data_IF_815359082054
#
_entry.id   IF_815359082054
#
_cell.length_a   1.000
_cell.length_b   1.000
_cell.length_c   1.000
_cell.angle_alpha   90.00
_cell.angle_beta   90.00
_cell.angle_gamma   90.00
#
_symmetry.space_group_name_H-M   'P 1'
#
loop_
_entity.id
_entity.type
_entity.pdbx_description
1 polymer ?
#
# COMPACT_ATOMS: atom_id res chain seq x y z
N UNK A 1 30.81 15.92 42.59
CA UNK A 1 31.84 15.60 40.96
C UNK A 1 31.41 14.95 40.37
N UNK A 2 31.10 15.44 38.94
CA UNK A 2 30.52 14.17 38.38
C UNK A 2 31.37 12.88 37.89
N UNK A 3 30.88 11.87 38.28
CA UNK A 3 31.61 10.58 38.08
C UNK A 3 31.86 10.17 36.37
N UNK A 4 32.60 10.79 36.29
CA UNK A 4 32.96 10.99 34.63
C UNK A 4 33.57 9.68 34.17
N UNK A 5 33.96 8.75 34.57
CA UNK A 5 34.20 7.23 34.44
C UNK A 5 33.00 6.78 33.71
N UNK A 6 31.91 6.92 33.97
CA UNK A 6 30.82 6.96 33.69
C UNK A 6 30.00 7.34 32.54
N UNK A 7 30.32 8.94 32.87
CA UNK A 7 29.89 10.01 31.89
C UNK A 7 29.87 9.78 30.37
N UNK A 8 31.50 9.46 30.11
CA UNK A 8 32.35 9.58 29.44
C UNK A 8 31.98 8.55 27.70
N UNK A 9 31.53 6.79 28.75
CA UNK A 9 31.49 6.12 27.98
C UNK A 9 29.86 6.07 27.57
N UNK A 10 29.15 6.77 28.71
CA UNK A 10 27.86 6.75 28.25
C UNK A 10 27.70 7.90 27.14
N UNK A 11 28.06 8.61 27.42
CA UNK A 11 27.73 9.89 25.95
C UNK A 11 28.17 9.43 24.94
N UNK A 12 29.48 8.98 24.80
CA UNK A 12 29.69 8.60 23.64
C UNK A 12 28.96 6.72 22.76
N UNK A 13 28.58 6.03 24.12
CA UNK A 13 27.90 4.82 22.96
C UNK A 13 26.37 5.51 23.14
N UNK A 14 25.95 6.20 23.54
CA UNK A 14 24.93 6.91 23.12
C UNK A 14 24.67 7.29 21.92
N UNK A 15 25.45 8.52 21.22
CA UNK A 15 25.90 8.54 20.08
C UNK A 15 26.41 7.54 19.02
N UNK A 16 27.16 6.55 19.28
CA UNK A 16 27.46 5.61 18.60
C UNK A 16 26.28 4.55 18.11
N UNK A 17 25.46 4.71 19.17
CA UNK A 17 24.22 3.66 18.84
C UNK A 17 23.03 4.73 17.82
N UNK A 18 23.37 5.70 18.51
CA UNK A 18 21.81 6.56 17.88
C UNK A 18 22.21 6.40 16.34
N UNK A 19 23.92 7.21 15.80
CA UNK A 19 24.15 6.72 14.36
C UNK A 19 23.73 5.49 13.98
N UNK A 20 24.19 4.62 14.37
CA UNK A 20 24.18 3.10 14.14
C UNK A 20 22.04 3.39 13.71
N UNK A 21 21.34 3.21 14.55
CA UNK A 21 20.05 4.05 14.31
C UNK A 21 19.58 4.38 13.22
N UNK A 22 20.21 5.58 12.67
CA UNK A 22 19.95 6.62 11.84
C UNK A 22 20.50 5.85 10.42
N UNK A 23 21.21 5.10 10.67
CA UNK A 23 22.15 4.33 9.35
C UNK A 23 21.45 3.69 8.69
N UNK A 24 20.88 2.75 9.39
CA UNK A 24 20.12 1.53 9.08
C UNK A 24 18.52 1.67 8.96
N UNK A 25 17.99 2.76 9.53
CA UNK A 25 16.83 3.57 8.86
C UNK A 25 17.18 4.14 7.66
N UNK A 26 18.22 4.69 7.15
CA UNK A 26 18.61 5.14 6.25
C UNK A 26 18.77 4.64 4.68
N UNK A 27 18.43 2.81 5.13
CA UNK A 27 18.49 1.99 4.14
C UNK A 27 19.90 2.11 3.58
N UNK A 28 20.50 2.60 3.96
CA UNK A 28 22.20 2.93 3.36
C UNK A 28 23.13 1.66 4.35
N UNK A 29 22.63 0.82 4.89
CA UNK A 29 23.31 -0.12 5.37
C UNK A 29 22.48 -1.65 4.81
N UNK A 30 21.57 -2.10 3.76
CA UNK A 30 21.13 -3.15 3.49
C UNK A 30 21.14 -4.34 3.69
N UNK A 31 22.49 -4.86 4.45
CA UNK A 31 22.86 -6.06 4.54
C UNK A 31 22.70 -6.79 5.50
N UNK A 32 22.37 -5.94 6.85
CA UNK A 32 22.06 -6.16 8.12
C UNK A 32 21.02 -5.55 9.23
N UNK A 33 20.12 -5.30 8.10
CA UNK A 33 18.72 -4.93 8.98
C UNK A 33 18.58 -5.53 10.16
N UNK A 34 17.64 -6.67 10.43
CA UNK A 34 17.67 -7.52 11.94
C UNK A 34 18.86 -6.85 13.02
N UNK A 35 20.02 -7.42 12.84
CA UNK A 35 20.92 -7.46 13.70
C UNK A 35 21.60 -6.05 13.65
N UNK A 36 21.83 -4.93 13.34
CA UNK A 36 22.48 -3.93 13.23
C UNK A 36 21.82 -2.87 13.88
N UNK A 37 20.48 -3.32 13.56
CA UNK A 37 19.26 -2.35 14.54
C UNK A 37 19.05 -2.86 16.10
N UNK A 38 18.89 -4.10 15.89
CA UNK A 38 19.22 -4.80 18.04
C UNK A 38 20.58 -4.47 18.36
N UNK A 39 21.59 -4.17 17.43
CA UNK A 39 22.86 -3.91 18.22
C UNK A 39 23.05 -2.60 18.74
N UNK A 40 22.79 -1.88 17.71
CA UNK A 40 22.55 -0.18 17.84
C UNK A 40 21.94 0.29 18.40
N UNK A 41 20.65 -0.21 18.72
CA UNK A 41 19.92 0.62 19.69
C UNK A 41 20.10 -0.37 21.10
N UNK A 42 21.08 -1.78 21.49
CA UNK A 42 21.34 -2.06 22.59
C UNK A 42 22.61 -0.92 22.63
N UNK A 43 23.18 -0.85 22.12
CA UNK A 43 25.11 0.07 22.42
C UNK A 43 23.67 1.42 22.67
N UNK A 44 23.09 2.37 22.05
CA UNK A 44 22.28 3.40 22.55
C UNK A 44 21.68 2.82 23.81
N UNK A 45 21.12 2.35 24.27
CA UNK A 45 20.54 2.00 25.92
C UNK A 45 21.37 1.62 27.01
N UNK A 46 22.40 0.61 26.21
CA UNK A 46 23.54 1.05 27.29
C UNK A 46 24.46 2.74 27.80
N UNK A 47 24.70 3.14 26.70
CA UNK A 47 25.31 4.55 27.02
C UNK A 47 24.21 5.35 27.78
N UNK A 48 22.71 5.10 27.19
CA UNK A 48 22.03 6.08 28.40
C UNK A 48 21.66 5.53 29.57
N UNK A 49 22.05 4.10 30.10
CA UNK A 49 22.11 3.52 31.71
C UNK A 49 23.47 4.68 31.95
N UNK A 50 24.77 4.22 31.26
CA UNK A 50 25.86 4.66 32.17
C UNK A 50 25.61 6.34 31.98
N UNK A 51 25.00 7.18 31.43
CA UNK A 51 24.77 8.11 31.27
C UNK A 51 24.18 8.67 32.64
N UNK A 52 22.61 7.93 32.51
CA UNK A 52 21.79 8.52 33.58
C UNK A 52 22.58 7.93 35.15
N UNK A 53 23.01 7.11 34.94
CA UNK A 53 24.17 6.50 36.40
C UNK A 53 25.24 7.80 37.01
N UNK A 54 26.03 8.20 35.77
CA UNK A 54 26.77 9.25 36.04
C UNK A 54 26.28 10.46 36.63
N UNK A 55 25.13 10.90 36.09
CA UNK A 55 24.43 11.83 36.39
C UNK A 55 24.43 12.00 37.33
N UNK A 56 23.00 11.08 37.94
CA UNK A 56 22.65 10.91 39.55
C UNK A 56 23.48 10.22 40.14
N UNK A 57 25.28 10.01 40.41
CA UNK A 57 26.00 9.84 40.93
C UNK A 57 26.94 11.02 40.97
N UNK A 58 27.09 11.54 40.52
CA UNK A 58 28.06 12.58 40.69
C UNK A 58 27.38 13.91 39.75
N UNK A 59 26.55 14.13 39.60
CA UNK A 59 25.89 15.78 39.07
C UNK A 59 26.01 15.77 37.76
N UNK A 60 25.97 17.07 36.86
CA UNK A 60 26.31 17.59 35.76
C UNK A 60 27.13 18.12 35.60
N UNK A 61 28.62 17.42 34.82
CA UNK A 61 29.68 18.18 35.06
C UNK A 61 29.99 19.85 34.04
N UNK A 62 30.43 20.49 34.83
CA UNK A 62 30.41 21.95 34.08
C UNK A 62 31.69 22.11 33.74
N UNK A 63 32.61 21.16 33.70
CA UNK A 63 34.28 21.23 33.16
C UNK A 63 34.20 21.54 31.38
N UNK A 64 34.86 22.11 30.82
CA UNK A 64 35.29 22.71 29.71
C UNK A 64 35.26 21.73 28.70
N UNK A 65 35.76 20.29 29.55
CA UNK A 65 35.83 19.07 28.42
C UNK A 65 34.67 18.23 27.88
N UNK A 66 33.34 18.60 29.32
CA UNK A 66 32.32 18.43 28.94
C UNK A 66 31.54 19.28 28.39
N UNK A 67 31.26 20.21 28.29
CA UNK A 67 30.89 21.26 27.42
C UNK A 67 31.70 21.22 26.14
N UNK A 68 32.42 20.95 25.97
CA UNK A 68 33.32 20.24 24.26
C UNK A 68 32.25 19.13 23.68
N UNK A 69 32.26 18.03 24.75
CA UNK A 69 32.10 16.57 24.39
C UNK A 69 30.35 16.97 24.12
N UNK A 70 29.57 17.52 24.89
CA UNK A 70 28.22 17.47 24.63
C UNK A 70 27.97 18.38 23.51
N UNK A 71 28.62 19.65 23.41
CA UNK A 71 28.74 19.75 21.59
C UNK A 71 28.96 19.11 20.53
N UNK A 72 29.94 18.51 20.53
CA UNK A 72 30.21 17.00 19.59
C UNK A 72 29.26 16.41 19.10
N UNK A 73 28.57 15.84 20.42
CA UNK A 73 27.45 15.09 20.48
C UNK A 73 26.34 15.89 19.61
N UNK A 74 26.17 16.83 20.38
CA UNK A 74 24.83 17.54 20.35
C UNK A 74 25.02 17.92 18.20
N UNK A 75 26.59 17.97 18.02
CA UNK A 75 26.08 18.60 16.71
C UNK A 75 26.27 17.61 15.87
N UNK A 76 26.74 15.88 16.17
CA UNK A 76 26.65 14.83 15.12
C UNK A 76 24.96 14.55 15.84
N UNK A 77 24.16 14.88 16.65
CA UNK A 77 22.52 14.35 16.57
C UNK A 77 21.43 15.14 15.48
N UNK A 78 22.17 16.42 15.80
CA UNK A 78 21.33 17.62 14.99
C UNK A 78 21.91 17.45 13.52
N UNK A 79 22.92 17.24 12.94
CA UNK A 79 23.40 16.96 11.26
C UNK A 79 22.67 15.85 10.93
N UNK A 80 22.90 14.67 11.61
CA UNK A 80 21.90 13.20 10.90
C UNK A 80 20.48 13.54 11.30
N UNK A 81 19.94 13.76 12.56
CA UNK A 81 18.60 14.06 12.46
C UNK A 81 18.23 15.56 11.43
N UNK A 82 19.08 16.10 10.89
CA UNK A 82 18.19 17.45 10.05
C UNK A 82 18.59 16.72 9.06
N UNK A 83 19.13 16.08 8.50
CA UNK A 83 19.53 15.10 7.01
C UNK A 83 18.46 14.26 7.15
N UNK A 84 18.10 13.51 8.06
CA UNK A 84 16.95 12.73 8.18
C UNK A 84 15.67 13.09 7.90
N UNK A 85 15.41 14.12 8.60
CA UNK A 85 14.54 15.04 8.27
C UNK A 85 14.56 15.79 6.80
N UNK A 86 15.18 16.03 6.01
CA UNK A 86 15.68 16.71 4.73
C UNK A 86 15.28 15.68 3.51
N UNK A 87 15.77 14.08 3.96
CA UNK A 87 16.16 13.48 2.44
C UNK A 87 15.34 12.31 2.96
N UNK A 88 14.88 11.66 3.70
CA UNK A 88 13.97 10.39 4.17
C UNK A 88 12.65 10.75 4.94
N UNK A 89 12.12 11.99 5.15
CA UNK A 89 11.14 12.05 5.37
C UNK A 89 9.89 12.34 4.34
N UNK A 90 8.83 10.97 4.53
CA UNK A 90 7.52 10.80 3.81
C UNK A 90 6.57 11.60 4.16
N UNK A 91 6.56 11.66 5.74
CA UNK A 91 5.03 12.29 6.06
C UNK A 91 5.02 13.50 7.05
N UNK A 92 4.23 14.07 6.39
CA UNK A 92 3.90 15.39 7.43
C UNK A 92 3.86 15.98 8.31
N UNK A 93 3.70 14.80 8.85
CA UNK A 93 3.33 14.74 10.30
C UNK A 93 5.01 14.88 11.43
N UNK A 94 6.12 14.27 10.62
CA UNK A 94 7.07 14.17 11.35
C UNK A 94 8.11 15.59 11.70
N UNK A 95 7.86 16.52 10.47
CA UNK A 95 7.60 17.85 10.52
C UNK A 95 7.17 18.62 11.54
N UNK A 96 5.86 18.60 11.29
CA UNK A 96 5.09 19.16 12.85
C UNK A 96 5.39 18.65 13.84
N UNK A 97 5.53 17.54 14.09
CA UNK A 97 6.49 16.89 15.46
C UNK A 97 7.18 17.69 15.60
N UNK A 98 8.56 17.80 15.03
CA UNK A 98 9.64 18.40 15.01
C UNK A 98 9.63 19.81 15.48
N UNK A 99 8.96 20.31 14.42
CA UNK A 99 8.56 21.83 14.86
C UNK A 99 7.72 22.41 16.55
N UNK A 100 7.03 21.28 16.50
CA UNK A 100 6.66 21.18 18.45
C UNK A 100 7.39 21.22 19.29
N UNK A 101 8.64 20.30 19.35
CA UNK A 101 9.75 19.87 19.98
C UNK A 101 10.37 21.29 19.98
N UNK A 102 11.05 21.42 19.09
CA UNK A 102 11.85 22.98 18.99
C UNK A 102 10.98 24.01 19.37
N UNK A 103 9.88 24.40 19.54
CA UNK A 103 8.80 24.92 20.45
C UNK A 103 8.56 25.02 21.53
N UNK A 104 9.02 23.45 22.21
CA UNK A 104 9.05 23.55 23.71
C UNK A 104 10.42 23.57 23.90
N UNK A 105 11.75 22.91 23.55
CA UNK A 105 12.75 22.80 23.71
C UNK A 105 13.49 24.07 24.05
N UNK A 106 13.76 24.88 23.17
CA UNK A 106 14.42 26.46 22.68
C UNK A 106 13.58 27.35 23.78
N UNK A 107 12.68 27.24 24.65
CA UNK A 107 12.31 28.26 25.20
C UNK A 107 12.37 27.54 26.81
N UNK A 108 12.64 25.89 26.83
CA UNK A 108 12.87 25.43 28.38
C UNK A 108 14.50 25.50 28.11
N UNK A 109 15.39 25.43 27.54
CA UNK A 109 16.79 26.15 27.55
C UNK A 109 17.10 27.03 28.11
N UNK A 110 16.59 28.37 27.54
CA UNK A 110 16.60 29.26 27.36
C UNK A 110 16.42 29.92 29.16
N UNK A 111 15.37 29.38 29.42
CA UNK A 111 14.46 29.37 30.44
C UNK A 111 15.36 29.19 31.87
N UNK A 112 16.03 27.79 31.46
CA UNK A 112 17.33 26.85 32.35
C UNK A 112 18.18 27.57 32.77
N UNK A 113 18.50 28.19 31.60
CA UNK A 113 19.98 29.35 31.66
C UNK A 113 19.57 30.34 32.15
N UNK A 114 18.86 31.20 32.13
CA UNK A 114 18.43 32.20 33.02
C UNK A 114 18.33 32.08 34.24
N UNK A 115 17.65 31.19 34.59
CA UNK A 115 17.44 30.49 35.94
C UNK A 115 18.92 30.37 36.68
N UNK A 116 19.85 29.72 36.40
CA UNK A 116 21.23 29.71 36.57
C UNK A 116 21.88 30.78 36.73
N UNK A 117 22.05 31.67 35.30
CA UNK A 117 22.89 33.06 35.05
C UNK A 117 22.23 34.37 35.63
N UNK A 118 20.68 34.58 35.36
CA UNK A 118 20.31 35.81 35.95
C UNK A 118 18.97 35.67 36.41
N UNK A 119 19.23 34.85 37.50
CA UNK A 119 17.77 34.67 38.50
C UNK A 119 16.89 35.70 38.68
N UNK A 120 17.30 36.63 38.62
CA UNK A 120 16.61 38.43 38.56
C UNK A 120 15.45 38.79 37.18
N UNK A 121 16.22 38.04 36.58
CA UNK A 121 15.55 37.81 35.07
C UNK A 121 14.31 36.74 34.26
N UNK A 122 14.42 35.36 35.38
CA UNK A 122 13.73 34.11 35.12
C UNK A 122 12.88 34.69 35.05
N UNK A 123 11.69 35.29 35.63
CA UNK A 123 10.54 35.71 36.34
C UNK A 123 9.66 36.40 35.19
N UNK A 124 10.50 37.35 35.11
CA UNK A 124 9.36 38.13 33.53
C UNK A 124 9.85 37.67 32.44
N UNK A 125 10.88 36.65 31.96
CA UNK A 125 11.18 35.88 31.11
C UNK A 125 10.07 34.98 30.93
N UNK A 126 10.15 34.00 31.69
CA UNK A 126 9.38 33.31 31.62
C UNK A 126 7.55 33.16 31.70
N UNK A 127 7.43 34.01 32.28
CA UNK A 127 5.80 34.90 31.75
C UNK A 127 5.82 35.28 30.40
N UNK A 128 6.63 35.71 29.77
CA UNK A 128 6.27 36.23 28.11
C UNK A 128 6.03 35.12 27.37
N UNK A 129 7.29 34.49 27.96
CA UNK A 129 7.46 32.91 26.80
C UNK A 129 6.43 31.66 27.32
N UNK A 130 5.67 31.87 28.47
CA UNK A 130 4.41 31.55 28.74
C UNK A 130 3.18 31.73 28.23
N UNK A 131 2.87 33.26 28.20
CA UNK A 131 2.29 33.65 26.92
C UNK A 131 1.92 33.67 26.10
N UNK A 132 3.16 33.53 25.50
CA UNK A 132 3.82 33.24 23.92
C UNK A 132 2.98 31.94 23.84
N UNK A 133 3.59 30.88 24.47
CA UNK A 133 2.75 29.47 24.16
C UNK A 133 1.53 29.48 24.31
N UNK A 134 1.03 30.13 25.16
CA UNK A 134 -0.78 30.15 25.45
C UNK A 134 -0.92 30.45 24.35
N UNK A 135 -0.78 31.92 23.71
CA UNK A 135 -1.04 32.31 22.62
C UNK A 135 -1.31 31.73 21.37
N UNK A 136 0.48 30.87 21.11
CA UNK A 136 0.51 29.89 20.03
C UNK A 136 -0.52 28.48 19.80
N UNK A 137 -0.88 27.61 21.11
CA UNK A 137 -1.70 26.66 21.49
C UNK A 137 -2.95 26.80 21.12
N UNK A 138 -3.54 28.39 21.36
CA UNK A 138 -4.74 29.09 21.15
C UNK A 138 -4.59 29.26 19.79
N UNK A 139 -3.67 29.83 18.94
CA UNK A 139 -4.14 29.93 17.83
C UNK A 139 -3.83 28.61 16.79
N UNK A 140 -3.50 27.65 17.46
CA UNK A 140 -3.45 26.42 17.00
C UNK A 140 -4.34 26.11 16.98
N UNK A 141 -5.06 25.51 18.09
CA UNK A 141 -6.65 25.11 18.19
C UNK A 141 -7.94 26.43 17.27
N UNK A 142 -7.91 27.02 17.46
CA UNK A 142 -8.70 28.33 17.04
C UNK A 142 -8.55 28.59 15.61
N UNK A 143 -7.33 28.46 15.14
CA UNK A 143 -7.19 28.73 13.53
C UNK A 143 -6.45 27.60 12.78
N UNK A 144 -6.95 26.44 13.22
CA UNK A 144 -5.46 25.08 12.90
C UNK A 144 -5.16 25.06 11.51
N UNK A 145 -3.81 24.95 11.45
CA UNK A 145 -2.75 25.36 10.16
C UNK A 145 -3.75 25.15 8.81
N UNK A 146 -4.24 26.36 8.87
CA UNK A 146 -4.18 27.08 7.67
C UNK A 146 -3.26 26.93 6.98
N UNK A 147 -3.09 26.55 5.78
CA UNK A 147 -1.42 26.00 4.82
C UNK A 147 -1.87 26.91 3.93
N UNK A 148 -1.09 28.20 3.78
CA UNK A 148 -1.23 29.06 2.30
C UNK A 148 -1.78 28.85 1.43
N UNK A 149 -1.69 27.88 1.09
CA UNK A 149 -2.33 26.83 -0.04
C UNK A 149 -3.79 27.35 -0.08
N UNK A 150 -4.38 26.95 0.72
CA UNK A 150 -6.23 27.86 0.90
C UNK A 150 -6.51 28.93 0.00
N UNK A 151 -5.28 30.06 0.68
CA UNK A 151 -5.43 31.62 0.06
C UNK A 151 -4.91 31.85 -1.06
N UNK A 152 -4.23 31.46 -2.01
CA UNK A 152 -3.92 31.61 -3.64
C UNK A 152 -4.66 30.91 -4.14
N UNK A 153 -4.89 29.88 -4.41
CA UNK A 153 -6.20 29.50 -5.51
C UNK A 153 -7.18 30.40 -5.71
N UNK A 154 -7.11 31.16 -6.91
CA UNK A 154 -8.52 31.71 -7.37
C UNK A 154 -9.27 30.90 -7.36
N UNK A 155 -10.73 31.06 -6.37
CA UNK A 155 -11.77 29.97 -5.95
C UNK A 155 -12.21 29.82 -7.92
N UNK A 156 -11.55 28.55 -8.12
CA UNK A 156 -11.53 27.68 -9.37
C UNK A 156 -13.39 27.02 -8.46
N UNK A 157 -14.62 27.66 -9.57
CA UNK A 157 -15.54 27.15 -9.74
C UNK A 157 -15.15 25.70 -9.74
N UNK A 158 -15.97 25.38 -8.74
CA UNK A 158 -15.89 23.66 -8.73
C UNK A 158 -16.18 23.03 -10.22
N UNK A 159 -15.11 22.76 -10.83
CA UNK A 159 -14.87 21.69 -11.73
C UNK A 159 -15.23 20.64 -10.31
N UNK A 160 -15.76 20.13 -9.89
CA UNK A 160 -16.06 18.42 -9.97
C UNK A 160 -15.28 18.25 -10.81
N UNK A 161 -14.04 17.73 -10.20
CA UNK A 161 -13.11 16.77 -10.96
C UNK A 161 -14.20 15.53 -11.06
N UNK A 162 -14.46 15.09 -12.72
CA UNK A 162 -15.13 13.45 -12.17
C UNK A 162 -13.83 12.89 -11.27
N UNK A 163 -14.65 12.69 -10.55
CA UNK A 163 -14.44 11.03 -10.10
C UNK A 163 -14.56 9.85 -11.32
N UNK A 164 -13.55 9.98 -12.15
CA UNK A 164 -13.60 8.89 -12.80
C UNK A 164 -13.59 8.20 -11.02
N UNK A 165 -14.85 7.57 -11.13
CA UNK A 165 -15.78 6.27 -10.80
C UNK A 165 -14.79 5.84 -12.42
N UNK A 166 -13.50 4.97 -12.17
CA UNK A 166 -13.01 4.37 -12.95
C UNK A 166 -14.17 3.10 -12.50
N UNK A 167 -15.35 3.26 -13.69
CA UNK A 167 -16.11 2.09 -13.69
C UNK A 167 -15.13 0.65 -14.13
N UNK A 168 -14.97 -0.06 -13.13
CA UNK A 168 -14.01 -1.34 -13.03
C UNK A 168 -13.90 -1.79 -14.70
N UNK A 169 -13.06 -1.77 -15.45
CA UNK A 169 -12.88 -2.39 -16.96
C UNK A 169 -12.78 -3.77 -16.29
N UNK A 170 -12.58 -4.25 -15.28
CA UNK A 170 -12.82 -5.79 -15.38
C UNK A 170 -13.93 -5.76 -14.40
N UNK A 171 -14.26 -7.43 -14.59
CA UNK A 171 -14.86 -8.10 -13.14
C UNK A 171 -14.49 -7.65 -12.07
N UNK A 172 -15.67 -7.25 -10.80
CA UNK A 172 -15.71 -7.29 -9.72
C UNK A 172 -14.98 -8.57 -8.79
N UNK A 173 -14.22 -8.50 -8.20
CA UNK A 173 -14.28 -9.48 -7.09
C UNK A 173 -14.30 -8.97 -5.75
N UNK A 174 -15.56 -9.63 -4.62
CA UNK A 174 -15.82 -8.71 -3.42
C UNK A 174 -15.11 -9.97 -2.68
N UNK A 175 -14.36 -9.12 -1.23
CA UNK A 175 -13.85 -9.43 0.06
C UNK A 175 -14.23 -8.59 0.91
N UNK A 176 -15.09 -9.64 2.51
CA UNK A 176 -15.62 -8.46 3.71
C UNK A 176 -14.43 -8.91 4.59
N UNK A 177 -14.68 -7.93 5.27
CA UNK A 177 -13.89 -7.56 6.65
C UNK A 177 -15.31 -7.53 7.46
N UNK A 178 -15.32 -8.94 8.39
CA UNK A 178 -16.36 -9.95 9.02
C UNK A 178 -17.23 -9.00 10.54
N UNK A 179 -17.43 -9.13 10.35
CA UNK A 179 -18.10 -8.92 12.17
C UNK A 179 -17.92 -9.10 13.11
N UNK A 180 -17.12 -8.44 14.12
CA UNK A 180 -16.11 -9.13 15.27
C UNK A 180 -15.03 -9.79 14.94
N UNK A 181 -14.17 -8.91 13.16
CA UNK A 181 -12.96 -9.83 13.38
C UNK A 181 -12.03 -8.54 14.09
N UNK A 182 -12.31 -7.88 14.71
CA UNK A 182 -11.65 -6.80 15.67
C UNK A 182 -11.36 -7.89 17.13
N UNK A 183 -11.94 -8.86 17.28
CA UNK A 183 -11.34 -9.88 18.59
C UNK A 183 -10.58 -11.01 18.37
N UNK A 184 -9.10 -10.83 18.67
CA UNK A 184 -8.47 -11.96 18.23
C UNK A 184 -8.89 -13.43 18.35
N UNK A 185 -9.08 -14.11 17.27
CA UNK A 185 -9.11 -15.68 17.01
C UNK A 185 -10.73 -15.99 16.42
N UNK A 186 -11.18 -14.68 15.85
CA UNK A 186 -12.42 -14.87 14.94
C UNK A 186 -12.23 -14.79 13.69
N UNK A 187 -12.77 -15.27 12.54
CA UNK A 187 -12.71 -15.19 11.34
C UNK A 187 -12.85 -13.72 10.50
N UNK A 188 -11.15 -13.22 9.97
CA UNK A 188 -10.97 -11.93 9.91
C UNK A 188 -11.84 -11.42 8.28
N UNK A 189 -11.26 -11.96 7.60
CA UNK A 189 -11.78 -11.94 6.03
C UNK A 189 -12.67 -13.26 5.71
N UNK A 190 -13.48 -12.65 4.39
CA UNK A 190 -14.23 -13.53 3.24
C UNK A 190 -14.10 -12.86 2.15
N UNK A 191 -13.38 -13.93 1.25
CA UNK A 191 -12.50 -15.16 1.43
C UNK A 191 -11.38 -14.96 2.21
N UNK A 192 -10.75 -16.00 3.13
CA UNK A 192 -9.17 -15.51 3.65
C UNK A 192 -8.21 -15.60 2.84
N UNK A 193 -8.70 -16.40 2.01
CA UNK A 193 -7.65 -16.55 0.69
C UNK A 193 -8.44 -16.11 -0.78
N UNK A 194 -7.86 -15.20 -1.14
CA UNK A 194 -9.04 -14.27 -2.35
C UNK A 194 -7.64 -14.99 -3.57
N UNK A 195 -8.54 -15.77 -4.63
CA UNK A 195 -7.64 -15.89 -5.76
C UNK A 195 -8.37 -15.04 -6.94
N UNK A 196 -7.47 -14.02 -7.37
CA UNK A 196 -7.61 -13.39 -8.00
C UNK A 196 -7.27 -13.24 -9.78
N UNK A 197 -7.90 -12.77 -10.60
CA UNK A 197 -7.63 -12.98 -11.97
C UNK A 197 -6.69 -11.79 -12.28
N UNK A 198 -5.55 -10.94 -13.24
CA UNK A 198 -4.95 -9.81 -12.80
C UNK A 198 -5.79 -9.18 -13.86
N UNK A 199 -6.39 -8.06 -13.85
CA UNK A 199 -6.83 -7.08 -14.59
C UNK A 199 -8.39 -6.78 -14.00
N UNK A 200 -8.74 -7.78 -12.71
CA UNK A 200 -10.14 -7.75 -11.70
C UNK A 200 -9.40 -6.37 -10.83
N UNK A 201 -10.74 -5.79 -10.72
CA UNK A 201 -11.05 -5.03 -9.35
C UNK A 201 -11.38 -5.61 -8.31
N UNK A 202 -10.53 -5.71 -7.02
CA UNK A 202 -11.05 -5.98 -5.59
C UNK A 202 -11.59 -4.98 -5.28
N UNK A 203 -12.90 -5.50 -4.42
CA UNK A 203 -13.49 -4.77 -3.38
C UNK A 203 -13.83 -5.04 -2.08
N UNK A 204 -12.91 -4.74 -1.48
CA UNK A 204 -13.21 -4.77 0.46
C UNK A 204 -14.01 -3.87 0.72
N UNK A 205 -14.99 -4.28 1.81
CA UNK A 205 -16.29 -3.93 2.44
C UNK A 205 -16.21 -4.36 4.12
N UNK A 206 -15.99 -2.77 4.66
CA UNK A 206 -15.94 -3.27 6.00
C UNK A 206 -17.36 -3.73 6.88
N UNK A 207 -17.71 -4.34 6.72
CA UNK A 207 -18.93 -5.35 7.41
C UNK A 207 -18.81 -5.27 8.71
N UNK A 208 -17.52 -4.78 9.95
CA UNK A 208 -17.63 -4.85 10.98
C UNK A 208 -17.56 -3.17 11.84
N UNK A 209 -18.42 -3.28 12.48
CA UNK A 209 -18.65 -2.13 13.47
C UNK A 209 -17.53 -1.58 13.90
N UNK A 210 -16.51 -1.68 13.72
CA UNK A 210 -15.22 -1.35 14.23
C UNK A 210 -14.10 -0.49 12.86
N UNK A 211 -13.32 0.42 13.05
CA UNK A 211 -12.23 0.83 11.94
C UNK A 211 -11.19 -0.16 12.04
N UNK A 212 -10.96 -0.79 10.18
CA UNK A 212 -10.06 -1.43 9.61
C UNK A 212 -8.75 -0.85 8.62
N UNK A 213 -7.78 -1.79 8.51
CA UNK A 213 -7.47 -1.44 7.03
C UNK A 213 -6.97 -2.28 6.25
N UNK A 214 -6.87 -2.74 4.77
CA UNK A 214 -6.29 -3.97 4.16
C UNK A 214 -4.84 -2.99 3.84
N UNK A 215 -3.65 -3.65 4.07
CA UNK A 215 -2.59 -2.88 4.29
C UNK A 215 -1.75 -4.13 3.81
N UNK A 216 -0.41 -4.15 2.72
CA UNK A 216 -0.03 -4.80 2.07
C UNK A 216 1.11 -5.14 3.60
N UNK A 217 1.48 -6.35 3.41
CA UNK A 217 1.88 -6.69 4.82
C UNK A 217 3.24 -6.85 4.61
N UNK A 218 4.12 -7.48 3.63
CA UNK A 218 5.69 -7.38 3.10
C UNK A 218 6.33 -6.16 3.33
N UNK A 219 5.32 -4.73 3.07
CA UNK A 219 5.97 -3.42 2.83
C UNK A 219 5.53 -2.34 3.21
N UNK A 220 4.64 -3.07 4.02
CA UNK A 220 3.62 -2.30 5.05
C UNK A 220 2.88 -1.16 4.38
N UNK A 221 2.21 -1.33 3.33
CA UNK A 221 1.36 0.06 2.62
C UNK A 221 1.48 -0.10 1.10
N UNK A 222 3.18 0.04 1.23
CA UNK A 222 3.54 0.99 0.10
C UNK A 222 3.22 -0.24 -1.37
N UNK A 223 2.47 -1.37 -1.77
CA UNK A 223 1.63 -1.76 -2.98
C UNK A 223 0.41 -1.36 -2.81
N UNK A 224 0.00 -1.71 -1.44
CA UNK A 224 -1.44 -1.11 -1.85
C UNK A 224 -1.92 -0.93 0.39
N UNK A 225 -2.23 0.20 0.34
CA UNK A 225 -3.05 0.33 1.40
C UNK A 225 -4.36 1.03 1.55
N UNK A 226 -5.23 0.41 1.93
CA UNK A 226 -7.14 1.22 2.12
C UNK A 226 -6.85 2.55 3.13
N UNK A 227 -5.56 3.12 3.78
CA UNK A 227 -6.09 3.99 4.90
C UNK A 227 -6.93 3.18 6.03
N UNK A 228 -7.58 4.01 6.53
CA UNK A 228 -8.63 3.63 7.37
C UNK A 228 -9.86 3.31 6.91
N UNK A 229 -10.64 2.06 7.41
CA UNK A 229 -11.81 2.18 6.82
C UNK A 229 -12.79 1.67 7.87
N UNK A 230 -13.64 2.95 8.28
CA UNK A 230 -14.77 2.81 9.29
C UNK A 230 -15.77 1.75 8.32
N UNK A 231 -16.80 1.95 9.48
CA UNK A 231 -17.91 0.45 9.35
C UNK A 231 -18.98 0.98 8.19
N UNK A 232 -18.90 0.05 6.83
CA UNK A 232 -19.19 0.62 5.66
C UNK A 232 -18.82 0.96 4.96
N UNK A 233 -17.47 1.47 4.89
CA UNK A 233 -16.73 1.94 3.98
C UNK A 233 -16.08 0.86 2.68
N UNK A 234 -15.78 1.44 1.62
CA UNK A 234 -15.59 0.18 0.85
C UNK A 234 -13.52 0.69 0.39
N UNK A 235 -13.34 -0.01 -0.29
CA UNK A 235 -11.90 -0.09 -0.89
C UNK A 235 -11.66 -0.94 -1.39
N UNK A 236 -10.83 -0.66 -2.79
CA UNK A 236 -11.03 -1.07 -4.50
C UNK A 236 -9.35 -1.24 -4.52
N UNK A 237 -9.17 -1.79 -5.32
CA UNK A 237 -8.09 -2.16 -5.85
C UNK A 237 -8.19 -2.53 -7.00
N UNK A 238 -7.50 -2.02 -8.42
CA UNK A 238 -7.27 -2.33 -10.12
C UNK A 238 -5.86 -3.51 -9.47
N UNK A 239 -6.17 -4.51 -10.09
CA UNK A 239 -4.92 -5.71 -10.50
C UNK A 239 -4.31 -5.42 -11.26
N UNK A 240 -4.48 -4.79 -12.08
CA UNK A 240 -4.20 -4.39 -14.12
C UNK A 240 -2.11 -4.37 -13.64
N UNK A 241 -2.15 -3.87 -12.97
CA UNK A 241 -0.55 -3.36 -12.45
C UNK A 241 -0.07 -4.00 -11.43
N UNK A 242 -0.56 -4.87 -10.66
CA UNK A 242 0.07 -6.39 -9.68
C UNK A 242 1.25 -7.05 -10.84
N UNK A 243 2.34 -7.32 -9.61
CA UNK A 243 2.70 -8.41 -10.15
C UNK A 243 1.93 -9.31 -9.95
N UNK A 244 2.06 -10.62 -11.23
CA UNK A 244 1.47 -12.23 -10.31
C UNK A 244 2.26 -12.29 -9.35
N UNK A 245 1.48 -13.23 -8.29
CA UNK A 245 2.07 -13.87 -7.20
C UNK A 245 1.12 -13.89 -5.94
N UNK A 246 1.83 -13.96 -5.01
CA UNK A 246 0.88 -13.85 -3.44
C UNK A 246 1.28 -12.94 -2.66
N UNK A 247 0.20 -12.09 -2.37
CA UNK A 247 0.23 -10.70 -1.36
C UNK A 247 -0.29 -11.42 -0.26
N UNK A 248 0.59 -11.43 1.08
CA UNK A 248 -0.05 -11.35 2.44
C UNK A 248 -0.57 -9.64 2.40
N UNK A 249 -1.87 -9.62 3.13
CA UNK A 249 -2.22 -8.30 3.69
C UNK A 249 -2.93 -8.43 5.24
N UNK A 250 -2.56 -7.15 5.98
CA UNK A 250 -3.27 -7.35 7.15
C UNK A 250 -3.82 -5.70 7.80
N UNK A 251 -4.41 -6.14 8.72
CA UNK A 251 -4.83 -4.67 9.00
C UNK A 251 -4.02 -4.53 10.28
N UNK A 252 -3.44 -2.85 10.20
CA UNK A 252 -2.79 -2.60 11.32
C UNK A 252 -3.15 -2.09 12.48
N UNK A 253 -4.57 -1.73 12.63
CA UNK A 253 -4.92 -1.38 14.24
C UNK A 253 -5.26 -2.92 14.77
N UNK A 254 -4.98 -4.30 14.36
CA UNK A 254 -5.70 -5.42 14.64
C UNK A 254 -4.64 -6.54 13.70
N UNK A 255 -3.45 -6.56 14.69
CA UNK A 255 -2.41 -7.08 13.31
C UNK A 255 -2.47 -9.01 13.53
N UNK A 256 -3.39 -9.62 14.00
CA UNK A 256 -3.50 -10.99 14.08
C UNK A 256 -4.61 -11.48 12.78
N UNK A 257 -5.31 -9.67 12.31
CA UNK A 257 -5.96 -9.94 11.03
C UNK A 257 -5.57 -9.92 9.74
N UNK A 258 -4.61 -11.39 9.35
CA UNK A 258 -4.49 -11.72 7.91
C UNK A 258 -4.85 -12.38 7.33
N UNK A 259 -4.23 -12.04 5.70
CA UNK A 259 -4.97 -12.91 4.95
C UNK A 259 -4.26 -12.82 3.18
N UNK A 260 -4.61 -13.62 2.76
CA UNK A 260 -3.88 -13.56 1.25
C UNK A 260 -4.82 -13.60 0.00
N UNK A 261 -4.31 -12.74 -0.73
CA UNK A 261 -4.78 -12.86 -2.39
C UNK A 261 -3.70 -13.27 -3.19
N UNK A 262 -4.32 -13.75 -3.85
CA UNK A 262 -3.25 -14.41 -5.29
C UNK A 262 -3.44 -13.84 -6.31
N UNK A 263 -2.80 -13.19 -6.86
CA UNK A 263 -2.33 -12.85 -8.35
C UNK A 263 -2.71 -13.54 -9.21
N UNK A 264 -3.24 -14.16 -10.43
CA UNK A 264 -2.96 -14.78 -11.22
C UNK A 264 -3.05 -14.48 -12.41
N UNK A 265 -2.49 -14.73 -13.13
CA UNK A 265 -1.97 -14.09 -14.61
C UNK A 265 -3.35 -13.56 -15.40
N UNK A 266 -3.78 -13.09 -15.90
CA UNK A 266 -4.97 -12.40 -17.04
C UNK A 266 -4.79 -13.44 -17.78
N UNK A 267 -5.68 -14.74 -17.87
CA UNK A 267 -5.62 -15.64 -19.22
C UNK A 267 -6.72 -14.58 -20.45
N UNK A 268 -5.38 -13.96 -21.10
CA UNK A 268 -6.00 -13.53 -22.28
C UNK A 268 -7.20 -14.34 -23.14
N UNK A 269 -8.20 -13.53 -23.34
CA UNK A 269 -9.03 -13.88 -24.12
C UNK A 269 -8.62 -14.85 -25.32
N UNK A 270 -8.82 -15.92 -25.45
CA UNK A 270 -8.08 -17.07 -26.14
C UNK A 270 -9.17 -16.15 -27.52
N UNK A 271 -8.57 -15.79 -28.62
CA UNK A 271 -9.20 -15.50 -29.92
C UNK A 271 -9.30 -16.59 -31.28
N UNK A 272 -10.41 -16.73 -31.14
CA UNK A 272 -11.13 -17.73 -32.13
C UNK A 272 -10.86 -16.83 -33.66
N UNK A 273 -10.55 -16.51 -34.76
CA UNK A 273 -10.81 -16.13 -36.15
C UNK A 273 -11.79 -17.45 -36.73
N UNK A 274 -12.78 -16.72 -37.88
CA UNK A 274 -13.41 -17.07 -39.05
C UNK A 274 -13.02 -16.89 -39.94
N UNK A 275 -12.05 -17.44 -40.76
CA UNK A 275 -11.17 -16.54 -41.88
C UNK A 275 -11.98 -16.15 -43.30
N UNK A 276 -11.08 -15.43 -43.69
CA UNK A 276 -11.75 -15.25 -44.83
C UNK A 276 -11.86 -17.01 -46.00
N UNK A 277 -13.64 -17.05 -46.56
CA UNK A 277 -13.53 -18.04 -47.99
C UNK A 277 -13.57 -19.50 -46.39
N UNK A 278 -14.11 -19.14 -44.59
CA UNK A 278 -14.51 -20.46 -44.23
C UNK A 278 -16.16 -20.99 -44.69
N UNK A 279 -16.46 -20.13 -45.36
CA UNK A 279 -18.03 -20.94 -46.16
C UNK A 279 -18.04 -21.76 -47.09
N UNK A 280 -16.72 -21.82 -47.73
CA UNK A 280 -16.19 -22.98 -48.35
C UNK A 280 -15.57 -23.66 -48.34
N UNK A 281 -16.40 -25.14 -48.26
CA UNK A 281 -15.86 -26.33 -48.23
C UNK A 281 -14.20 -27.02 -48.87
N UNK A 282 -13.15 -26.56 -48.69
CA UNK A 282 -12.26 -26.83 -49.78
C UNK A 282 -11.30 -27.60 -48.78
N UNK A 283 -10.05 -28.45 -49.37
CA UNK A 283 -9.26 -29.42 -48.80
C UNK A 283 -8.36 -28.02 -47.94
N UNK A 284 -7.83 -28.81 -46.62
CA UNK A 284 -6.94 -28.15 -46.22
C UNK A 284 -7.27 -26.84 -45.53
N UNK A 285 -8.81 -26.35 -45.66
CA UNK A 285 -9.33 -25.22 -45.30
C UNK A 285 -9.47 -25.07 -43.65
N UNK A 286 -8.72 -23.67 -43.00
CA UNK A 286 -9.48 -23.69 -41.81
C UNK A 286 -10.48 -22.79 -41.43
N UNK A 287 -11.54 -24.20 -40.85
CA UNK A 287 -12.89 -22.94 -40.68
C UNK A 287 -12.93 -21.84 -39.54
N UNK A 288 -12.30 -22.82 -37.95
CA UNK A 288 -11.51 -21.42 -36.91
C UNK A 288 -10.59 -21.55 -36.99
N UNK A 289 -9.66 -20.65 -36.77
CA UNK A 289 -8.24 -20.74 -36.57
C UNK A 289 -8.18 -19.58 -34.65
N UNK A 290 -7.74 -20.28 -34.55
CA UNK A 290 -7.30 -22.24 -34.18
C UNK A 290 -8.58 -22.72 -33.94
N UNK A 291 -8.53 -24.21 -34.65
CA UNK A 291 -9.67 -25.16 -34.79
C UNK A 291 -9.73 -25.52 -33.74
N UNK A 292 -8.85 -26.32 -32.72
CA UNK A 292 -9.04 -26.32 -31.29
C UNK A 292 -7.95 -25.50 -30.33
N UNK A 293 -8.72 -25.48 -28.98
CA UNK A 293 -8.10 -24.38 -28.07
C UNK A 293 -8.39 -25.01 -26.96
N UNK A 294 -7.14 -25.17 -26.16
CA UNK A 294 -7.02 -25.58 -24.78
C UNK A 294 -6.82 -24.05 -23.88
N UNK A 295 -7.93 -24.30 -23.10
CA UNK A 295 -7.87 -23.14 -22.32
C UNK A 295 -8.18 -23.79 -20.76
N UNK A 296 -8.36 -22.84 -19.16
CA UNK A 296 -8.56 -23.05 -18.18
C UNK A 296 -10.01 -22.79 -17.58
N UNK A 297 -10.04 -23.12 -16.69
CA UNK A 297 -11.54 -22.68 -16.30
C UNK A 297 -11.42 -21.67 -16.11
N UNK A 298 -12.78 -20.47 -16.11
CA UNK A 298 -12.41 -19.12 -16.18
C UNK A 298 -12.21 -18.45 -17.23
N UNK A 299 -11.96 -18.75 -18.45
CA UNK A 299 -11.29 -18.30 -19.88
C UNK A 299 -12.19 -17.65 -20.81
N UNK A 300 -12.49 -16.38 -21.05
CA UNK A 300 -12.91 -16.10 -21.38
C UNK A 300 -12.69 -16.55 -23.31
N UNK A 301 -13.32 -17.10 -24.10
CA UNK A 301 -13.09 -17.00 -25.53
C UNK A 301 -13.62 -16.26 -26.41
N UNK A 302 -12.92 -15.26 -27.43
CA UNK A 302 -13.40 -14.29 -28.31
C UNK A 302 -13.95 -15.23 -29.72
N UNK A 303 -14.80 -15.53 -30.05
CA UNK A 303 -14.94 -15.75 -31.48
C UNK A 303 -15.27 -14.05 -32.62
N UNK A 304 -14.49 -14.34 -33.42
CA UNK A 304 -14.58 -12.84 -34.59
C UNK A 304 -14.67 -13.51 -35.96
N UNK A 305 -15.48 -12.86 -36.73
CA UNK A 305 -16.07 -13.28 -37.99
C UNK A 305 -15.01 -12.35 -38.89
N UNK A 306 -14.18 -12.99 -39.58
CA UNK A 306 -13.22 -11.49 -40.54
C UNK A 306 -13.55 -11.99 -42.03
N UNK A 307 -14.32 -13.72 -42.38
CA UNK A 307 -14.94 -14.08 -43.43
C UNK A 307 -16.08 -12.46 -44.25
N UNK A 308 -16.10 -12.83 -45.18
CA UNK A 308 -17.32 -11.85 -45.76
C UNK A 308 -18.70 -12.78 -45.94
N UNK A 309 -18.99 -13.88 -45.41
CA UNK A 309 -20.03 -14.57 -45.15
C UNK A 309 -20.64 -14.95 -43.73
N UNK A 310 -21.96 -14.40 -43.19
CA UNK A 310 -22.06 -15.10 -42.08
C UNK A 310 -21.90 -16.28 -41.61
N UNK A 311 -21.64 -16.16 -40.35
CA UNK A 311 -21.11 -17.38 -39.69
C UNK A 311 -21.85 -17.57 -38.04
N UNK A 312 -21.81 -18.69 -37.61
CA UNK A 312 -22.25 -19.10 -35.94
C UNK A 312 -21.14 -19.91 -35.05
N UNK A 313 -21.09 -19.07 -34.13
CA UNK A 313 -20.03 -20.36 -32.86
C UNK A 313 -21.24 -20.88 -32.17
N UNK A 314 -21.87 -21.95 -32.37
CA UNK A 314 -22.83 -22.65 -31.89
C UNK A 314 -22.60 -24.25 -30.94
N UNK A 315 -22.15 -24.06 -29.92
CA UNK A 315 -21.95 -25.47 -29.01
C UNK A 315 -22.58 -26.84 -29.54
N UNK A 316 -22.38 -27.71 -29.80
CA UNK A 316 -23.01 -28.87 -30.23
C UNK A 316 -22.64 -29.88 -31.28
N UNK A 317 -23.03 -30.44 -32.15
CA UNK A 317 -22.22 -30.83 -33.18
C UNK A 317 -23.52 -30.96 -34.52
N UNK A 318 -22.94 -31.22 -36.10
CA UNK A 318 -24.07 -31.27 -37.10
C UNK A 318 -24.59 -32.50 -36.87
N UNK A 319 -24.55 -33.67 -36.33
CA UNK A 319 -25.55 -34.92 -36.40
C UNK A 319 -25.88 -34.69 -35.33
N UNK A 320 -26.08 -33.98 -34.57
CA UNK A 320 -26.83 -33.71 -32.60
C UNK A 320 -27.59 -32.57 -32.78
N UNK A 321 -27.27 -31.66 -33.90
CA UNK A 321 -27.71 -30.05 -33.26
C UNK A 321 -27.25 -29.94 -32.03
N UNK A 322 -27.41 -28.48 -31.79
CA UNK A 322 -26.85 -27.34 -30.99
C UNK A 322 -27.59 -28.34 -29.53
N UNK A 323 -26.38 -28.04 -28.53
CA UNK A 323 -26.95 -28.97 -26.86
C UNK A 323 -27.05 -27.26 -25.80
N UNK A 324 -26.73 -26.62 -26.14
CA UNK A 324 -27.89 -25.29 -25.43
C UNK A 324 -26.78 -24.85 -24.64
N UNK A 325 -25.59 -25.11 -24.49
CA UNK A 325 -23.93 -24.47 -23.57
C UNK A 325 -24.21 -23.29 -24.22
N UNK A 326 -23.60 -22.81 -25.52
CA UNK A 326 -23.61 -21.25 -25.84
C UNK A 326 -23.74 -21.20 -27.60
N UNK A 327 -24.38 -20.11 -28.00
CA UNK A 327 -25.14 -19.83 -29.12
C UNK A 327 -24.34 -18.45 -29.28
N UNK A 328 -23.50 -18.45 -30.60
CA UNK A 328 -23.60 -16.75 -31.11
C UNK A 328 -24.72 -15.69 -31.29
N UNK A 329 -25.63 -16.41 -32.17
CA UNK A 329 -26.27 -16.07 -32.92
C UNK A 329 -25.91 -15.83 -34.06
N UNK A 330 -26.34 -15.02 -35.32
CA UNK A 330 -26.07 -14.61 -36.37
C UNK A 330 -24.59 -13.80 -36.59
N UNK A 331 -23.30 -14.09 -36.69
CA UNK A 331 -22.68 -13.01 -36.70
C UNK A 331 -22.36 -12.56 -38.35
N UNK A 332 -22.13 -11.30 -38.60
CA UNK A 332 -22.06 -10.92 -39.95
C UNK A 332 -20.61 -10.48 -39.60
N UNK A 333 -20.03 -10.21 -41.04
CA UNK A 333 -18.48 -9.86 -40.80
C UNK A 333 -18.59 -8.85 -40.43
N UNK A 334 -17.18 -9.02 -39.36
CA UNK A 334 -16.37 -8.20 -38.62
C UNK A 334 -16.78 -8.35 -36.87
N UNK A 335 -17.96 -9.01 -36.66
CA UNK A 335 -18.97 -9.59 -35.62
C UNK A 335 -17.90 -10.28 -34.92
N UNK A 336 -18.66 -9.93 -33.40
CA UNK A 336 -17.59 -10.82 -32.35
C UNK A 336 -18.55 -11.17 -31.48
N UNK A 337 -18.31 -12.56 -30.85
CA UNK A 337 -19.33 -13.10 -29.76
C UNK A 337 -18.00 -13.89 -28.69
N UNK A 338 -19.10 -13.36 -27.94
CA UNK A 338 -17.23 -13.86 -26.06
C UNK A 338 -18.61 -14.70 -25.74
N UNK A 339 -18.10 -15.87 -25.01
CA UNK A 339 -18.38 -16.92 -24.21
C UNK A 339 -17.41 -17.03 -22.60
N UNK A 340 -17.89 -17.77 -21.41
CA UNK A 340 -16.69 -17.71 -20.31
C UNK A 340 -17.14 -19.17 -19.82
N UNK A 341 -16.30 -19.69 -20.45
CA UNK A 341 -16.20 -21.56 -20.01
C UNK A 341 -16.08 -21.58 -18.30
N UNK A 342 -16.60 -21.98 -17.41
CA UNK A 342 -16.93 -21.86 -16.37
C UNK A 342 -16.84 -23.25 -15.63
N UNK A 343 -17.02 -24.45 -16.43
CA UNK A 343 -17.14 -25.92 -15.91
C UNK A 343 -15.75 -26.46 -16.52
N UNK A 344 -15.43 -27.79 -16.24
CA UNK A 344 -14.26 -28.18 -17.35
C UNK A 344 -14.84 -29.35 -17.75
N UNK A 345 -14.12 -29.71 -19.03
CA UNK A 345 -15.17 -30.07 -19.56
C UNK A 345 -14.41 -29.88 -21.37
N UNK A 346 -14.67 -30.33 -22.33
CA UNK A 346 -14.23 -30.65 -23.84
C UNK A 346 -15.97 -30.01 -24.37
N UNK A 347 -15.90 -29.14 -25.19
CA UNK A 347 -17.31 -28.47 -25.81
C UNK A 347 -16.52 -28.84 -27.24
N UNK A 348 -17.37 -29.11 -27.82
CA UNK A 348 -17.56 -29.44 -29.37
C UNK A 348 -18.76 -27.75 -30.01
N UNK A 349 -18.20 -27.34 -30.78
CA UNK A 349 -19.11 -26.52 -31.55
C UNK A 349 -19.25 -26.39 -33.51
N UNK A 350 -20.14 -25.82 -34.01
CA UNK A 350 -20.20 -25.81 -35.20
C UNK A 350 -21.07 -24.44 -35.67
N UNK A 351 -21.12 -23.89 -37.06
CA UNK A 351 -21.79 -23.37 -38.01
C UNK A 351 -23.07 -24.11 -38.39
N UNK A 352 -24.60 -23.25 -37.68
CA UNK A 352 -25.64 -23.43 -38.36
C UNK A 352 -25.67 -23.38 -39.39
N UNK A 353 -24.82 -22.78 -39.86
CA UNK A 353 -25.03 -21.85 -41.92
C UNK A 353 -24.06 -22.68 -42.54
N UNK A 354 -23.06 -23.71 -41.97
CA UNK A 354 -22.19 -24.16 -42.97
C UNK A 354 -21.62 -25.46 -41.85
N UNK A 355 -22.38 -26.92 -41.87
CA UNK A 355 -22.03 -27.46 -40.78
C UNK A 355 -21.12 -28.43 -41.01
N UNK A 356 -20.16 -28.29 -42.11
CA UNK A 356 -18.72 -28.92 -42.07
C UNK A 356 -18.01 -27.70 -41.00
N UNK A 357 -18.17 -26.84 -41.03
CA UNK A 357 -17.28 -26.04 -39.99
C UNK A 357 -17.38 -26.27 -38.47
N UNK A 358 -16.32 -27.28 -37.81
CA UNK A 358 -16.18 -27.46 -36.69
C UNK A 358 -15.17 -26.97 -35.89
N UNK A 359 -15.36 -26.88 -34.37
CA UNK A 359 -14.20 -26.43 -33.49
C UNK A 359 -14.30 -26.92 -32.55
N UNK A 360 -13.34 -27.03 -31.22
CA UNK A 360 -13.38 -27.63 -30.19
C UNK A 360 -12.82 -26.97 -29.12
N UNK A 361 -13.72 -26.50 -28.24
CA UNK A 361 -13.31 -25.73 -26.67
C UNK A 361 -12.44 -26.60 -25.62
N UNK A 362 -11.30 -27.23 -25.45
CA UNK A 362 -10.97 -28.13 -24.44
C UNK A 362 -11.00 -27.27 -23.20
N UNK A 363 -11.20 -27.58 -21.67
CA UNK A 363 -11.22 -26.82 -20.49
C UNK A 363 -10.83 -27.56 -19.68
N UNK A 364 -9.36 -27.17 -19.10
CA UNK A 364 -8.89 -27.73 -18.05
C UNK A 364 -8.80 -27.18 -16.51
#
# INVERSE_FOLDING_TARGET
MSNWDLMMPGMGLTAIGLAGVVLSYAGIAHTFIDGLHALSGLVMFIGLIFLAVGILDGGISTSNKAKATTLVVLGIALSFGLYALATMNTSAFTVTLAGILMAIGFPAIIIAYLAMKHPTIVKPVGVIVGMAAATGIIMWFAFGFVSPDTSMIPQQVGVEEPTQEIEPTGSIFAIQILEGSSEEGNPDYEPGIAVVTQGYTIEWTNVDSLAHTVTSAVDYGDTFDSSIMNAGDVFTLDTTNLEIGEYEYLCIIHPWMVATLIIEESKEAIKVTIPEGAAIPEEEQIFYDPQIIDVTVGTTVTWKNVDNTMHTATSGNPDGGADGVFDSDIMSAGDKFEFIFTDAGSYDYYCILHPWMIGTVNVE
#
